data_IF_915452061414
#
_entry.id   IF_915452061414
#
_cell.length_a   1.000
_cell.length_b   1.000
_cell.length_c   1.000
_cell.angle_alpha   90.00
_cell.angle_beta   90.00
_cell.angle_gamma   90.00
#
_symmetry.space_group_name_H-M   'P 1'
#
loop_
_entity.id
_entity.type
_entity.pdbx_description
1 polymer ?
#
# COMPACT_ATOMS: atom_id res chain seq x y z
N UNK A 1 15.30 19.49 18.85
CA UNK A 1 14.58 18.99 18.32
C UNK A 1 14.33 18.78 16.63
N UNK A 2 15.30 19.68 15.79
CA UNK A 2 15.49 19.45 14.30
C UNK A 2 16.13 18.34 14.18
N UNK A 3 16.91 17.82 14.83
CA UNK A 3 17.99 16.64 14.41
C UNK A 3 16.88 15.40 14.09
N UNK A 4 15.97 15.39 15.38
CA UNK A 4 14.58 14.45 15.29
C UNK A 4 13.53 14.18 14.28
N UNK A 5 13.10 15.63 14.16
CA UNK A 5 12.71 15.62 12.63
C UNK A 5 13.35 15.37 11.43
N UNK A 6 14.67 15.80 11.20
CA UNK A 6 15.18 15.52 10.23
C UNK A 6 15.53 13.68 10.28
N UNK A 7 15.52 13.32 11.24
CA UNK A 7 15.59 11.80 11.18
C UNK A 7 14.68 11.13 10.84
N UNK A 8 13.74 11.34 11.22
CA UNK A 8 11.49 11.22 10.61
C UNK A 8 11.90 11.56 9.01
N UNK A 9 11.84 12.39 9.02
CA UNK A 9 11.77 12.85 7.12
C UNK A 9 12.46 12.07 6.25
N UNK A 10 14.10 11.63 7.14
CA UNK A 10 15.10 10.92 5.78
C UNK A 10 14.08 9.21 5.64
N UNK A 11 13.52 8.17 7.48
CA UNK A 11 12.99 7.37 7.05
C UNK A 11 12.21 7.65 6.14
N UNK A 12 11.08 8.44 6.06
CA UNK A 12 10.01 8.30 5.10
C UNK A 12 10.56 8.64 3.53
N UNK A 13 11.47 9.22 3.25
CA UNK A 13 11.81 9.82 1.95
C UNK A 13 12.38 8.49 1.48
N UNK A 14 13.03 7.84 2.03
CA UNK A 14 13.63 6.45 1.23
C UNK A 14 12.81 5.30 0.84
N UNK A 15 11.62 5.18 1.91
CA UNK A 15 10.49 4.50 1.58
C UNK A 15 9.73 4.93 0.40
N UNK A 16 9.66 6.42 0.33
CA UNK A 16 8.76 6.83 -1.21
C UNK A 16 9.50 6.71 -2.40
N UNK A 17 11.06 6.99 -2.30
CA UNK A 17 11.83 6.76 -3.31
C UNK A 17 11.95 5.16 -3.81
N UNK A 18 11.75 4.04 -3.00
CA UNK A 18 12.04 2.68 -3.54
C UNK A 18 10.63 2.37 -4.54
N UNK A 19 9.55 3.10 -4.61
CA UNK A 19 8.29 2.75 -5.63
C UNK A 19 9.48 3.40 -6.89
N UNK A 20 9.49 4.62 -7.27
CA UNK A 20 10.50 5.07 -8.44
C UNK A 20 11.19 4.48 -8.79
N UNK A 21 12.62 3.82 -7.84
CA UNK A 21 13.54 2.92 -8.26
C UNK A 21 13.04 1.59 -9.00
N UNK A 22 12.17 1.32 -8.51
CA UNK A 22 11.98 0.40 -8.78
C UNK A 22 11.41 0.11 -10.11
N UNK A 23 10.91 0.78 -10.36
CA UNK A 23 10.45 1.56 -11.87
C UNK A 23 11.44 1.88 -12.64
N UNK A 24 12.47 2.38 -12.38
CA UNK A 24 14.05 2.99 -13.34
C UNK A 24 14.70 1.63 -13.15
N UNK A 25 15.12 0.52 -12.27
CA UNK A 25 15.08 -0.88 -12.49
C UNK A 25 14.43 -1.66 -13.24
N UNK A 26 13.32 -1.36 -13.42
CA UNK A 26 11.93 -2.22 -14.27
C UNK A 26 12.75 -2.05 -15.78
N UNK A 27 12.87 -0.43 -16.42
CA UNK A 27 13.43 -0.11 -17.56
C UNK A 27 14.71 -0.55 -17.49
N UNK A 28 15.60 -0.96 -16.96
CA UNK A 28 17.12 -1.06 -17.38
C UNK A 28 17.16 -2.47 -17.85
N UNK A 29 15.97 -3.11 -16.52
CA UNK A 29 16.72 -4.69 -16.75
C UNK A 29 15.08 -5.59 -17.12
N UNK A 30 13.95 -5.01 -17.24
CA UNK A 30 12.95 -5.41 -17.10
C UNK A 30 12.71 -6.27 -18.87
N UNK A 31 13.21 -5.81 -19.45
CA UNK A 31 13.20 -7.09 -21.04
C UNK A 31 13.74 -8.44 -20.55
N UNK A 32 14.68 -8.19 -19.56
CA UNK A 32 15.30 -9.78 -18.76
C UNK A 32 14.85 -10.25 -18.39
N UNK A 33 13.90 -9.76 -17.63
CA UNK A 33 13.24 -9.87 -16.68
C UNK A 33 11.65 -10.25 -16.98
N UNK A 34 11.51 -9.91 -17.82
CA UNK A 34 9.74 -10.97 -18.17
C UNK A 34 10.21 -11.60 -19.28
N UNK A 35 11.31 -11.82 -19.89
CA UNK A 35 12.20 -13.48 -20.57
C UNK A 35 12.36 -14.21 -19.32
N UNK A 36 13.21 -14.25 -18.56
CA UNK A 36 13.54 -15.14 -17.79
C UNK A 36 12.08 -15.21 -16.94
N UNK A 37 11.02 -14.76 -16.58
CA UNK A 37 9.85 -15.11 -16.16
C UNK A 37 8.90 -15.48 -16.93
N UNK A 38 8.69 -15.26 -18.65
CA UNK A 38 8.41 -16.23 -19.34
C UNK A 38 8.72 -17.79 -19.50
N UNK A 39 10.37 -17.34 -19.60
CA UNK A 39 10.91 -19.12 -19.94
C UNK A 39 10.14 -19.87 -18.57
N UNK A 40 10.65 -19.54 -17.33
CA UNK A 40 10.78 -20.54 -15.95
C UNK A 40 9.23 -20.49 -15.96
N UNK A 41 8.28 -19.57 -16.35
CA UNK A 41 6.69 -20.15 -15.92
C UNK A 41 6.15 -20.15 -17.90
N UNK A 42 6.58 -20.61 -18.80
CA UNK A 42 6.15 -21.49 -20.29
C UNK A 42 5.02 -21.70 -20.14
N UNK A 43 4.40 -22.54 -19.63
CA UNK A 43 3.15 -23.25 -19.16
C UNK A 43 1.67 -22.21 -18.93
N UNK A 44 2.21 -21.18 -17.89
CA UNK A 44 1.24 -19.73 -17.33
C UNK A 44 1.11 -18.57 -17.99
N UNK A 45 0.34 -18.66 -19.21
CA UNK A 45 0.45 -17.03 -20.17
C UNK A 45 0.05 -16.03 -18.78
N UNK A 46 0.65 -14.99 -19.38
CA UNK A 46 0.69 -13.57 -18.73
C UNK A 46 1.30 -13.21 -17.23
N UNK A 47 1.73 -14.44 -16.58
CA UNK A 47 2.53 -14.54 -15.60
C UNK A 47 3.55 -13.57 -14.84
N UNK A 48 4.40 -12.98 -16.33
CA UNK A 48 4.89 -11.90 -16.30
C UNK A 48 3.85 -10.66 -15.71
N UNK A 49 3.04 -10.26 -16.20
CA UNK A 49 1.89 -9.08 -15.97
C UNK A 49 1.46 -9.56 -14.03
N UNK A 50 1.24 -10.56 -13.83
CA UNK A 50 0.65 -10.68 -12.51
C UNK A 50 1.90 -10.75 -11.24
N UNK A 51 3.23 -11.15 -11.69
CA UNK A 51 4.46 -11.13 -10.64
C UNK A 51 5.42 -9.96 -10.88
N UNK A 52 4.38 -9.26 -11.62
CA UNK A 52 5.26 -7.71 -11.59
C UNK A 52 4.33 -6.70 -10.99
N UNK A 53 3.05 -6.93 -11.25
CA UNK A 53 1.90 -6.41 -10.29
C UNK A 53 2.55 -6.82 -8.74
N UNK A 54 2.06 -7.76 -8.51
CA UNK A 54 2.56 -8.33 -7.58
C UNK A 54 3.76 -7.59 -6.55
N UNK A 55 4.60 -7.47 -7.20
CA UNK A 55 6.09 -6.71 -7.23
C UNK A 55 6.06 -5.14 -6.70
N UNK A 56 5.56 -4.66 -7.46
CA UNK A 56 4.90 -2.85 -7.12
C UNK A 56 3.74 -2.70 -6.11
N UNK A 57 3.09 -3.81 -5.43
CA UNK A 57 2.23 -4.12 -4.69
C UNK A 57 2.66 -4.03 -3.19
N UNK A 58 3.74 -5.24 -3.51
CA UNK A 58 4.51 -5.90 -2.20
C UNK A 58 5.65 -4.23 -1.76
N UNK A 59 6.07 -4.24 -2.84
CA UNK A 59 7.31 -2.41 -2.47
C UNK A 59 5.96 -1.55 -2.14
N UNK A 60 4.95 -1.42 -2.73
CA UNK A 60 4.13 -0.15 -1.54
C UNK A 60 3.44 -0.49 -0.34
N UNK A 61 3.34 -1.61 -0.37
CA UNK A 61 2.89 -2.06 1.52
C UNK A 61 4.28 -1.47 2.45
N UNK A 62 5.13 -1.40 1.65
CA UNK A 62 6.14 -0.64 2.76
C UNK A 62 6.83 0.88 3.56
N UNK A 63 5.15 1.76 1.98
CA UNK A 63 5.41 3.22 2.17
C UNK A 63 4.08 2.85 3.28
N UNK A 64 4.11 2.35 4.24
CA UNK A 64 3.05 3.23 5.03
C UNK A 64 3.40 4.09 6.37
N UNK A 65 2.62 5.22 6.01
CA UNK A 65 2.77 6.49 7.00
C UNK A 65 1.33 6.40 8.07
N UNK A 66 0.56 5.92 7.36
CA UNK A 66 -0.92 5.80 7.66
C UNK A 66 -1.34 5.60 9.31
N UNK A 67 -0.71 4.34 9.17
CA UNK A 67 -0.50 3.45 10.42
C UNK A 67 -0.05 4.22 11.68
N UNK A 68 1.21 5.02 11.51
CA UNK A 68 1.68 5.33 12.79
C UNK A 68 1.57 7.19 12.81
N UNK A 69 0.53 7.18 11.92
CA UNK A 69 0.35 8.57 11.74
C UNK A 69 -1.27 9.18 12.73
N UNK A 70 -1.33 8.45 13.52
CA UNK A 70 -2.55 8.59 14.49
C UNK A 70 -1.59 8.18 15.77
N UNK A 71 -0.99 6.96 16.36
CA UNK A 71 -0.04 7.20 17.32
C UNK A 71 0.94 8.52 17.37
N UNK A 72 1.79 9.13 16.63
CA UNK A 72 2.53 9.96 16.76
C UNK A 72 1.94 11.20 17.24
N UNK A 73 0.83 11.43 16.67
CA UNK A 73 0.10 12.77 17.20
C UNK A 73 0.34 12.77 19.27
N UNK A 74 0.20 11.15 19.45
CA UNK A 74 -0.07 11.14 20.87
C UNK A 74 -0.10 12.35 21.91
N UNK A 75 0.89 13.27 22.41
CA UNK A 75 0.91 14.20 23.46
C UNK A 75 0.19 15.66 22.75
N UNK A 76 0.02 15.38 21.37
CA UNK A 76 -0.51 16.85 20.37
C UNK A 76 -2.13 16.34 20.15
N UNK A 77 -2.70 14.98 20.80
CA UNK A 77 -3.78 14.60 19.88
C UNK A 77 -4.85 15.80 20.69
N UNK A 78 -4.61 15.71 21.75
CA UNK A 78 -5.94 16.98 22.38
C UNK A 78 -6.10 18.04 21.52
N UNK A 79 -4.96 18.70 20.63
CA UNK A 79 -4.93 19.90 19.71
C UNK A 79 -5.99 19.57 18.71
N UNK A 80 -6.00 18.10 18.31
CA UNK A 80 -6.58 17.68 17.12
C UNK A 80 -8.40 17.58 17.53
N UNK A 81 -8.41 17.45 18.99
CA UNK A 81 -9.64 16.98 19.19
C UNK A 81 -10.24 18.59 19.55
N UNK A 82 -9.72 19.21 20.13
CA UNK A 82 -10.32 20.91 20.37
C UNK A 82 -10.40 21.72 18.76
N UNK A 83 -9.84 21.30 18.03
CA UNK A 83 -10.57 22.16 16.85
C UNK A 83 -12.08 21.55 16.50
N UNK A 84 -12.48 22.43 16.06
CA UNK A 84 -13.95 22.48 15.76
C UNK A 84 -14.18 21.74 14.33
N UNK A 85 -13.64 20.74 13.96
CA UNK A 85 -13.71 19.04 13.30
C UNK A 85 -14.31 18.01 13.37
N UNK A 86 -14.88 17.47 12.37
CA UNK A 86 -15.48 15.90 12.62
C UNK A 86 -14.25 15.01 12.64
N UNK A 87 -14.09 14.32 13.71
CA UNK A 87 -12.87 13.04 13.94
C UNK A 87 -12.95 12.47 12.61
N UNK A 88 -14.20 12.07 11.41
CA UNK A 88 -14.19 11.74 10.49
C UNK A 88 -13.19 12.62 9.47
N UNK A 89 -13.28 13.71 9.55
CA UNK A 89 -12.18 14.61 9.02
C UNK A 89 -10.59 14.81 8.59
N UNK A 90 -10.66 14.58 9.91
CA UNK A 90 -9.13 14.36 10.57
C UNK A 90 -8.64 12.91 9.90
N UNK A 91 -9.25 11.75 10.09
CA UNK A 91 -9.15 10.93 9.35
C UNK A 91 -8.76 10.65 8.06
N UNK A 92 -9.97 11.26 7.20
CA UNK A 92 -9.60 11.70 5.44
C UNK A 92 -9.00 11.88 5.42
N UNK A 93 -8.03 13.23 6.02
CA UNK A 93 -7.00 14.15 5.68
C UNK A 93 -5.83 12.88 6.05
N UNK A 94 -5.65 12.51 6.92
CA UNK A 94 -4.64 11.66 6.55
C UNK A 94 -4.19 10.31 5.52
N UNK A 95 -5.79 10.21 5.59
CA UNK A 95 -5.99 9.23 4.50
C UNK A 95 -5.48 9.65 2.76
N UNK A 96 -6.11 10.95 2.78
CA UNK A 96 -5.66 11.42 1.32
C UNK A 96 -4.12 11.32 1.29
N UNK A 97 -2.95 12.56 2.72
CA UNK A 97 -2.05 12.26 2.17
C UNK A 97 -1.33 10.89 2.34
N UNK A 98 -1.25 10.04 2.32
CA UNK A 98 -1.17 8.02 2.53
C UNK A 98 -1.23 8.08 1.26
N UNK A 99 -2.33 8.48 0.61
CA UNK A 99 -2.90 7.95 -0.98
C UNK A 99 -2.16 8.93 -2.15
N UNK A 100 -1.49 10.05 -1.75
CA UNK A 100 -1.21 11.18 -2.43
C UNK A 100 0.37 10.48 -2.76
N UNK A 101 1.01 10.19 -0.78
CA UNK A 101 2.42 10.05 -0.97
C UNK A 101 2.67 8.39 -1.89
N UNK A 102 1.87 7.49 -1.60
CA UNK A 102 1.80 6.62 -2.47
C UNK A 102 1.55 6.09 -3.78
N UNK A 103 0.30 6.73 -4.00
CA UNK A 103 0.06 6.91 -6.05
C UNK A 103 0.76 7.16 -6.53
N UNK A 104 0.87 8.81 -6.39
CA UNK A 104 1.93 9.62 -7.17
C UNK A 104 3.33 8.64 -7.52
N UNK A 105 4.36 7.97 -6.16
CA UNK A 105 5.07 7.57 -6.86
C UNK A 105 5.02 6.45 -7.83
N UNK A 106 4.23 5.62 -7.13
CA UNK A 106 3.63 4.50 -8.43
C UNK A 106 3.53 4.47 -9.78
N UNK A 107 2.77 5.28 -9.83
CA UNK A 107 3.09 5.82 -12.19
C UNK A 107 3.90 5.78 -12.24
N UNK A 108 5.36 5.97 -11.31
CA UNK A 108 6.29 5.55 -12.18
C UNK A 108 6.38 4.24 -12.52
N UNK A 109 6.86 2.95 -11.70
CA UNK A 109 6.76 2.02 -11.95
C UNK A 109 5.88 0.94 -12.81
N UNK A 110 4.11 1.87 -12.93
CA UNK A 110 3.30 1.59 -13.66
C UNK A 110 3.67 1.87 -15.57
N UNK A 111 3.68 3.54 -15.24
CA UNK A 111 4.41 3.55 -16.42
C UNK A 111 5.20 2.87 -17.36
N UNK A 112 6.39 2.43 -16.22
CA UNK A 112 7.65 1.71 -16.83
C UNK A 112 7.06 0.42 -17.51
N UNK A 113 6.08 -0.53 -16.50
CA UNK A 113 5.57 -1.57 -17.29
C UNK A 113 5.23 -1.90 -18.19
N UNK A 114 4.03 -0.25 -18.74
CA UNK A 114 3.14 0.21 -20.05
C UNK A 114 4.43 -0.04 -21.09
N UNK A 115 5.45 0.37 -21.02
CA UNK A 115 6.80 0.44 -21.95
C UNK A 115 7.28 -1.08 -21.92
N UNK A 116 7.24 -1.89 -21.25
CA UNK A 116 7.97 -3.43 -20.91
C UNK A 116 6.90 -4.40 -21.45
N UNK A 117 5.80 -4.05 -21.22
CA UNK A 117 4.65 -4.86 -21.33
C UNK A 117 4.16 -5.26 -22.65
N UNK A 118 3.41 -6.30 -23.05
CA UNK A 118 2.89 -5.92 -24.52
C UNK A 118 1.74 -5.41 -23.63
N UNK A 119 0.97 -4.57 -24.91
CA UNK A 119 -0.21 -3.78 -25.11
C UNK A 119 -1.30 -4.90 -24.94
N UNK A 120 -1.52 -5.74 -23.85
CA UNK A 120 -2.71 -6.85 -23.66
C UNK A 120 -4.04 -5.81 -22.99
N UNK A 121 -4.90 -6.75 -23.14
CA UNK A 121 -6.21 -6.35 -22.18
C UNK A 121 -5.79 -6.59 -20.37
N UNK A 122 -4.93 -6.88 -20.23
CA UNK A 122 -4.37 -6.94 -18.57
C UNK A 122 -3.67 -6.11 -18.42
N UNK A 123 -3.06 -5.13 -19.39
CA UNK A 123 -2.37 -3.66 -18.65
C UNK A 123 -3.31 -2.69 -17.98
N UNK A 124 -4.73 -2.58 -18.38
CA UNK A 124 -4.87 -1.30 -17.66
C UNK A 124 -5.42 -2.16 -16.40
N UNK A 125 -5.84 -3.44 -16.11
CA UNK A 125 -6.03 -3.89 -15.21
C UNK A 125 -4.98 -4.18 -13.96
N UNK A 126 -3.81 -3.77 -14.43
CA UNK A 126 -2.72 -4.22 -13.66
C UNK A 126 -2.72 -2.94 -13.31
N UNK A 127 -3.00 -1.87 -13.58
CA UNK A 127 -3.37 -0.40 -13.06
C UNK A 127 -4.28 -0.40 -12.12
N UNK A 128 -5.44 -0.84 -12.29
CA UNK A 128 -6.72 -0.83 -11.81
C UNK A 128 -6.35 -1.64 -10.16
N UNK A 129 -5.30 -2.77 -10.26
CA UNK A 129 -5.18 -3.31 -8.88
C UNK A 129 -4.11 -2.92 -8.33
N UNK A 130 -3.21 -2.39 -9.09
CA UNK A 130 -2.39 -1.74 -8.17
C UNK A 130 -2.99 -0.51 -6.94
N UNK A 131 -3.67 0.19 -7.97
CA UNK A 131 -4.44 1.46 -7.04
C UNK A 131 -5.89 1.10 -6.59
N UNK A 132 -6.08 -0.22 -6.51
CA UNK A 132 -6.65 -0.78 -5.78
C UNK A 132 -6.31 -1.21 -4.56
N UNK A 133 -5.29 -1.81 -4.51
CA UNK A 133 -4.52 -2.40 -3.44
C UNK A 133 -3.72 -0.89 -3.00
N UNK A 134 -3.47 0.26 -3.40
CA UNK A 134 -2.80 1.28 -2.49
C UNK A 134 -3.67 2.06 -1.88
N UNK A 135 -4.80 1.77 -2.23
CA UNK A 135 -5.99 1.99 -1.40
C UNK A 135 -6.62 1.19 -0.23
N UNK A 136 -6.46 -0.22 -0.58
CA UNK A 136 -6.61 -1.02 0.34
C UNK A 136 -5.40 -0.69 1.51
N UNK A 137 -4.13 -0.58 1.84
CA UNK A 137 -3.10 -0.63 1.95
C UNK A 137 -3.50 0.63 3.40
N UNK A 138 -3.79 2.14 2.30
CA UNK A 138 -3.77 2.85 3.13
C UNK A 138 -4.81 2.61 4.02
N UNK A 139 -6.10 1.81 3.82
CA UNK A 139 -7.50 1.97 4.90
C UNK A 139 -6.91 0.83 5.77
N UNK A 140 -6.25 0.31 5.48
CA UNK A 140 -6.06 -0.96 6.37
C UNK A 140 -5.13 -0.87 7.72
N UNK A 141 -3.59 0.28 6.92
CA UNK A 141 -2.79 1.20 7.80
C UNK A 141 -3.42 2.12 8.92
N UNK A 142 -4.55 2.75 8.14
CA UNK A 142 -5.28 3.74 9.18
C UNK A 142 -6.08 3.02 10.20
N UNK A 143 -7.04 1.82 9.68
CA UNK A 143 -7.86 1.23 10.45
C UNK A 143 -6.80 0.44 11.48
N UNK A 144 -5.74 -0.05 11.36
CA UNK A 144 -4.99 -0.75 12.50
C UNK A 144 -4.27 0.51 13.47
N UNK A 145 -4.06 1.46 12.49
CA UNK A 145 -3.40 2.92 13.48
C UNK A 145 -4.21 3.36 14.83
N UNK A 146 -5.29 3.01 14.35
CA UNK A 146 -6.57 3.67 14.99
C UNK A 146 -7.11 2.74 16.06
N UNK A 147 -7.08 1.62 15.53
CA UNK A 147 -7.47 0.09 16.60
C UNK A 147 -6.66 -0.20 17.49
N UNK A 148 -5.24 0.14 17.62
CA UNK A 148 -4.03 0.24 18.07
C UNK A 148 -3.04 1.10 18.37
N UNK A 149 -4.18 2.14 18.65
CA UNK A 149 -2.65 3.43 18.90
C UNK A 149 -2.22 3.63 19.98
N UNK A 150 -0.81 3.74 20.17
CA UNK A 150 0.09 3.86 21.27
C UNK A 150 0.64 4.81 21.64
N UNK A 151 -0.49 6.15 22.48
CA UNK A 151 -0.26 7.22 22.91
C UNK A 151 0.91 7.51 24.16
N UNK A 152 0.96 6.47 24.61
CA UNK A 152 2.41 6.66 25.79
C UNK A 152 4.08 6.00 25.09
N UNK A 153 4.42 6.68 23.95
CA UNK A 153 5.66 6.59 23.80
C UNK A 153 6.77 7.43 23.97
N UNK A 154 8.11 7.04 24.27
CA UNK A 154 9.08 8.26 25.44
C UNK A 154 9.81 9.12 23.66
N UNK A 155 9.99 7.99 22.61
CA UNK A 155 10.99 8.34 21.30
C UNK A 155 9.73 8.29 20.14
N UNK A 156 10.05 9.05 19.50
CA UNK A 156 9.20 9.26 17.89
C UNK A 156 9.03 8.28 17.61
N UNK A 157 10.32 7.58 17.62
CA UNK A 157 11.16 6.10 16.76
C UNK A 157 9.78 5.19 16.78
N UNK A 158 9.45 4.77 18.09
CA UNK A 158 8.76 3.80 19.00
C UNK A 158 7.82 3.46 18.26
N UNK A 159 6.69 4.34 17.51
CA UNK A 159 5.31 3.95 16.99
C UNK A 159 5.74 4.46 15.53
N UNK A 160 7.04 4.32 14.69
CA UNK A 160 6.98 4.27 13.23
C UNK A 160 8.24 2.70 13.56
N UNK A 161 8.67 2.79 14.18
CA UNK A 161 9.75 1.07 13.56
C UNK A 161 8.78 -0.05 14.73
N UNK A 162 8.58 0.30 16.25
CA UNK A 162 7.99 -0.99 17.12
C UNK A 162 6.57 -1.05 17.74
N UNK A 163 6.35 -0.59 16.83
CA UNK A 163 4.53 -0.05 16.65
C UNK A 163 4.27 -2.07 16.43
N UNK A 164 3.59 -2.43 16.56
CA UNK A 164 2.88 -3.94 16.18
C UNK A 164 1.99 -3.64 15.36
N UNK A 165 1.18 -1.79 14.93
CA UNK A 165 0.02 -2.33 14.27
C UNK A 165 0.72 -1.45 12.91
N UNK A 166 2.15 -1.14 12.78
CA UNK A 166 2.99 -1.01 11.70
C UNK A 166 3.63 -2.61 11.19
N UNK A 167 3.83 -3.28 12.51
CA UNK A 167 4.20 -4.62 11.96
C UNK A 167 3.10 -5.79 11.37
N UNK A 168 2.17 -5.08 12.02
CA UNK A 168 0.88 -6.36 11.01
C UNK A 168 0.94 -5.40 9.82
N UNK A 169 0.55 -4.27 9.46
CA UNK A 169 0.28 -3.65 8.01
C UNK A 169 1.10 -3.96 6.82
N UNK A 170 2.69 -4.18 7.77
CA UNK A 170 3.96 -4.52 6.55
C UNK A 170 3.47 -5.97 6.07
N UNK A 171 3.72 -7.05 7.22
CA UNK A 171 3.30 -8.49 6.50
C UNK A 171 2.25 -8.74 6.47
N UNK A 172 0.87 -8.05 6.60
CA UNK A 172 -0.33 -7.99 5.95
C UNK A 172 -0.21 -7.49 4.24
N UNK A 173 0.79 -6.85 3.93
CA UNK A 173 0.63 -6.52 2.55
C UNK A 173 1.46 -7.53 2.02
N UNK A 174 2.54 -7.61 2.85
CA UNK A 174 2.88 -8.80 2.12
C UNK A 174 2.35 -10.34 1.98
N UNK A 175 1.64 -10.72 3.05
CA UNK A 175 1.08 -12.08 2.84
C UNK A 175 0.38 -11.34 1.62
N UNK A 176 -0.68 -10.26 1.27
CA UNK A 176 -1.43 -10.65 0.56
C UNK A 176 -0.98 -10.45 -1.35
N UNK A 177 0.88 -10.42 -0.54
CA UNK A 177 1.32 -10.06 -2.58
C UNK A 177 1.52 -11.83 -2.72
N UNK A 178 1.58 -12.41 -1.11
CA UNK A 178 2.30 -14.05 -1.66
C UNK A 178 1.18 -14.46 -2.15
N UNK A 179 -0.44 -14.12 -1.35
CA UNK A 179 -1.17 -15.12 -1.65
C UNK A 179 -1.96 -14.75 -2.94
N UNK A 180 -1.66 -13.57 -3.65
CA UNK A 180 -2.08 -13.24 -4.80
C UNK A 180 -1.31 -13.49 -5.90
N UNK A 181 -0.06 -13.73 -5.74
CA UNK A 181 1.00 -14.44 -6.59
C UNK A 181 0.72 -15.92 -6.63
N UNK A 182 0.93 -16.54 -5.55
CA UNK A 182 -0.23 -17.99 -5.15
C UNK A 182 -0.66 -18.66 -5.77
N UNK A 183 -1.84 -17.51 -6.00
CA UNK A 183 -3.56 -17.85 -6.25
C UNK A 183 -2.98 -18.02 -8.23
N UNK A 184 -2.68 -17.13 -8.07
CA UNK A 184 -2.30 -16.84 -9.72
C UNK A 184 -1.65 -18.15 -10.10
N UNK A 185 -0.43 -18.51 -9.27
CA UNK A 185 0.96 -19.82 -10.37
C UNK A 185 0.11 -20.70 -9.76
N UNK A 186 -1.40 -21.24 -8.96
CA UNK A 186 -2.10 -22.24 -8.60
C UNK A 186 -2.85 -23.06 -9.68
N UNK A 187 -3.89 -21.94 -10.12
CA UNK A 187 -5.12 -21.93 -10.73
C UNK A 187 -5.57 -21.13 -11.16
N UNK A 188 -5.08 -19.53 -11.33
CA UNK A 188 -5.48 -18.38 -11.79
C UNK A 188 -5.19 -18.66 -13.29
N UNK A 189 -4.16 -19.00 -13.51
CA UNK A 189 -3.58 -18.83 -14.99
C UNK A 189 -4.77 -19.71 -15.94
N UNK A 190 -5.18 -20.58 -15.69
CA UNK A 190 -6.46 -21.24 -16.14
C UNK A 190 -7.43 -20.07 -16.38
N UNK A 191 -7.92 -19.10 -15.48
CA UNK A 191 -8.34 -18.19 -16.03
C UNK A 191 -8.70 -16.85 -16.94
N UNK A 192 -6.95 -17.28 -16.90
CA UNK A 192 -5.97 -15.77 -18.06
C UNK A 192 -5.89 -14.34 -17.02
N UNK A 193 -4.45 -13.75 -17.24
CA UNK A 193 -4.50 -13.07 -16.31
C UNK A 193 -5.05 -11.74 -16.38
N UNK A 194 -5.87 -11.60 -17.60
CA UNK A 194 -6.87 -10.70 -17.82
C UNK A 194 -8.35 -10.74 -16.88
N UNK A 195 -8.97 -11.65 -16.38
CA UNK A 195 -9.76 -12.54 -15.67
C UNK A 195 -9.17 -12.05 -14.36
N UNK A 196 -8.31 -12.99 -14.25
CA UNK A 196 -7.61 -13.33 -12.76
C UNK A 196 -7.33 -11.55 -12.17
N UNK A 197 -7.01 -10.76 -12.70
CA UNK A 197 -7.03 -9.63 -12.40
C UNK A 197 -8.07 -8.35 -11.84
N UNK A 198 -8.99 -8.67 -12.98
CA UNK A 198 -10.09 -8.22 -12.99
C UNK A 198 -10.81 -8.35 -11.55
N UNK A 199 -10.86 -9.80 -11.35
CA UNK A 199 -11.35 -10.76 -10.21
C UNK A 199 -10.90 -9.83 -8.90
N UNK A 200 -9.63 -9.88 -8.81
CA UNK A 200 -8.61 -9.66 -7.99
C UNK A 200 -9.05 -8.36 -7.25
N UNK A 201 -8.74 -7.27 -8.35
CA UNK A 201 -9.28 -5.87 -8.15
C UNK A 201 -10.80 -5.64 -7.82
N UNK A 202 -11.69 -5.89 -8.25
CA UNK A 202 -13.09 -6.15 -7.43
C UNK A 202 -13.05 -6.18 -5.72
N UNK A 203 -12.52 -7.79 -5.99
CA UNK A 203 -12.11 -8.56 -4.11
C UNK A 203 -11.43 -7.29 -3.28
N UNK A 204 -10.46 -6.98 -3.42
CA UNK A 204 -9.68 -6.12 -2.89
C UNK A 204 -10.46 -4.38 -2.93
N UNK A 205 -11.52 -4.01 -4.15
CA UNK A 205 -11.95 -3.31 -3.25
C UNK A 205 -12.99 -3.48 -2.58
N UNK A 206 -13.41 -4.39 -2.98
CA UNK A 206 -15.13 -4.59 -2.00
C UNK A 206 -14.44 -4.47 -0.54
N UNK A 207 -12.96 -5.08 -0.31
CA UNK A 207 -12.72 -5.30 0.88
C UNK A 207 -12.23 -3.72 1.48
N UNK A 208 -11.79 -2.96 0.51
CA UNK A 208 -10.96 -1.79 0.97
C UNK A 208 -12.88 -0.34 1.23
N UNK A 209 -13.48 -0.85 0.46
CA UNK A 209 -15.11 -0.30 0.84
C UNK A 209 -15.89 -0.52 2.34
N UNK A 210 -15.52 -2.01 2.83
CA UNK A 210 -15.69 -2.58 3.76
C UNK A 210 -14.95 -1.50 5.09
N UNK A 211 -13.15 -1.54 4.62
CA UNK A 211 -12.61 -0.98 5.83
C UNK A 211 -12.96 0.63 5.90
N UNK A 212 -13.05 1.30 4.62
CA UNK A 212 -13.28 2.45 4.56
C UNK A 212 -15.07 3.05 5.21
N UNK A 213 -15.82 2.31 5.27
CA UNK A 213 -17.44 2.07 5.82
C UNK A 213 -16.80 2.22 6.87
N UNK A 214 -16.24 1.22 7.89
CA UNK A 214 -15.56 0.77 9.10
C UNK A 214 -14.63 2.26 9.71
N UNK A 215 -14.03 3.01 8.93
CA UNK A 215 -13.52 3.64 9.30
C UNK A 215 -13.65 5.14 9.57
N UNK A 216 -15.36 5.39 8.38
CA UNK A 216 -15.76 6.28 8.87
C UNK A 216 -17.05 5.97 10.17
N UNK A 217 -17.43 5.04 10.32
CA UNK A 217 -18.38 4.87 11.55
C UNK A 217 -17.64 4.81 12.79
N UNK A 218 -17.34 3.66 13.22
CA UNK A 218 -16.40 2.87 14.44
C UNK A 218 -15.19 3.37 14.61
N UNK A 219 -14.00 3.80 13.40
CA UNK A 219 -13.09 4.14 13.06
C UNK A 219 -12.78 5.89 14.00
N UNK A 220 -13.74 6.84 13.52
CA UNK A 220 -14.35 8.23 13.73
C UNK A 220 -14.38 8.01 15.36
N UNK A 221 -15.45 7.39 15.81
CA UNK A 221 -16.06 6.87 17.04
C UNK A 221 -14.54 6.87 18.18
N UNK A 222 -13.92 5.67 17.40
CA UNK A 222 -12.68 5.08 18.49
C UNK A 222 -11.90 6.53 18.35
N UNK A 223 -11.02 7.11 17.39
CA UNK A 223 -10.40 8.07 17.49
C UNK A 223 -11.17 9.22 18.47
N UNK A 224 -12.37 9.70 18.32
CA UNK A 224 -12.72 10.23 19.43
C UNK A 224 -12.31 10.18 20.72
N UNK A 225 -12.24 8.98 21.25
CA UNK A 225 -11.97 8.16 22.42
C UNK A 225 -10.54 8.54 22.78
N UNK A 226 -9.80 8.38 22.14
CA UNK A 226 -7.89 8.35 22.22
C UNK A 226 -8.04 9.38 23.43
#
# INVERSE_FOLDING_TARGET
DCLLSRGLGDVYKRQILLLPISGILLLWKGGTVVSLLNEVFTSQSGCAEVLLCTGVCAIASMNDMATPSVSLEGKSLWLAQSLPVKPWQVLRAKLKVQLALTALPALVPLACMAFILPVTAALPLVFAEVLAYIAFSACLGLTLGVARANLTWTSELMPIKQSLAVTIALFGGWLYAIVFAGLYLWQGWKLGAAAYLAIAAAVTLAVTALLFRWLKTKGAQRFAML
#
